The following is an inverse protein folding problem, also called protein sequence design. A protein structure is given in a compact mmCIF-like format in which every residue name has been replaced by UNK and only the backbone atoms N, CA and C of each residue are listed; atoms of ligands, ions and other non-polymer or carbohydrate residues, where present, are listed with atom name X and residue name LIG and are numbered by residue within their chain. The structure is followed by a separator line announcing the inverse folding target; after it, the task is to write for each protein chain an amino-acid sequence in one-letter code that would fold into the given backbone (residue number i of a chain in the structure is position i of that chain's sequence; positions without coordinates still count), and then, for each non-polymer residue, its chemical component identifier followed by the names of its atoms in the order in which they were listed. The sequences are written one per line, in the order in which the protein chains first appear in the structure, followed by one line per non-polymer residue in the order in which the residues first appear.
data_IF_174750531004
#
_entry.id   IF_174750531004
#
_cell.length_a   1.000
_cell.length_b   1.000
_cell.length_c   1.000
_cell.angle_alpha   90.00
_cell.angle_beta   90.00
_cell.angle_gamma   90.00
#
_symmetry.space_group_name_H-M   'P 1'
#
loop_
_entity.id
_entity.type
_entity.pdbx_description
1 polymer ?
#
# COMPACT_ATOMS: atom_id res chain seq x y z
N UNK A 1 -4.42 4.27 14.51
CA UNK A 1 -2.72 3.87 14.47
C UNK A 1 -2.43 4.22 13.20
N UNK A 2 -1.58 4.91 13.19
CA UNK A 2 -0.58 5.71 11.76
C UNK A 2 0.85 4.59 11.51
N UNK A 3 1.10 3.94 10.89
CA UNK A 3 1.71 3.23 10.13
C UNK A 3 2.86 3.82 9.25
N UNK A 4 3.14 5.55 8.73
CA UNK A 4 3.85 6.28 7.82
C UNK A 4 5.20 6.20 8.93
N UNK A 5 6.36 5.57 8.03
CA UNK A 5 7.76 5.59 8.57
C UNK A 5 7.99 4.25 9.72
N UNK A 6 6.74 3.56 9.72
CA UNK A 6 7.19 2.37 10.78
C UNK A 6 7.53 1.12 9.93
N UNK A 7 8.20 0.38 10.48
CA UNK A 7 9.19 -0.60 10.00
C UNK A 7 7.42 -2.01 10.13
N UNK A 8 7.54 -2.60 9.26
CA UNK A 8 6.59 -3.85 9.20
C UNK A 8 7.46 -5.31 9.34
N UNK A 9 6.83 -6.17 10.20
CA UNK A 9 6.92 -7.40 10.38
C UNK A 9 6.56 -8.05 9.69
N UNK A 10 6.53 -8.86 8.50
CA UNK A 10 5.47 -9.36 7.76
C UNK A 10 4.44 -8.68 7.52
N UNK A 11 4.03 -7.31 7.30
CA UNK A 11 3.51 -6.92 7.25
C UNK A 11 2.31 -6.02 7.86
N UNK A 12 2.83 -6.24 9.56
CA UNK A 12 2.27 -6.51 10.65
C UNK A 12 2.90 -5.08 11.17
N UNK A 13 2.34 -3.98 12.09
CA UNK A 13 3.30 -3.38 13.08
C UNK A 13 3.24 -4.20 14.41
N UNK A 14 4.38 -3.75 14.91
CA UNK A 14 4.51 -4.40 16.17
C UNK A 14 3.51 -4.30 17.03
N UNK A 15 2.80 -3.13 17.26
CA UNK A 15 1.84 -3.22 17.88
C UNK A 15 0.68 -4.68 17.89
N UNK A 16 0.39 -4.12 16.33
CA UNK A 16 -0.84 -5.76 16.12
C UNK A 16 -0.15 -6.93 16.34
N UNK A 17 1.32 -7.00 16.22
CA UNK A 17 1.47 -8.14 16.79
C UNK A 17 1.50 -8.72 17.94
N UNK A 18 1.72 -7.68 18.51
CA UNK A 18 2.01 -7.74 20.39
C UNK A 18 0.26 -8.17 20.71
N UNK A 19 -0.64 -7.00 19.97
CA UNK A 19 -1.98 -7.19 20.21
C UNK A 19 -2.98 -9.01 20.11
N UNK A 20 -2.38 -9.33 18.56
CA UNK A 20 -2.26 -11.11 18.31
C UNK A 20 -2.54 -12.00 19.19
N UNK A 21 -0.57 -11.68 19.69
CA UNK A 21 -0.27 -12.85 20.92
C UNK A 21 -0.69 -12.59 21.95
N UNK A 22 -1.32 -11.46 22.62
CA UNK A 22 -2.16 -11.39 23.55
C UNK A 22 -3.26 -12.42 23.29
N UNK A 23 -4.21 -12.10 22.16
CA UNK A 23 -5.49 -12.08 21.96
C UNK A 23 -5.12 -14.24 22.26
N UNK A 24 -4.21 -14.71 21.64
CA UNK A 24 -4.17 -15.94 21.19
C UNK A 24 -3.60 -16.63 23.04
N UNK A 25 -3.04 -16.01 23.76
CA UNK A 25 -2.81 -16.43 24.97
C UNK A 25 -3.83 -16.96 25.70
N UNK A 26 -5.06 -15.69 25.20
CA UNK A 26 -6.07 -15.81 26.00
C UNK A 26 -6.95 -17.13 25.42
N UNK A 27 -6.83 -17.82 24.61
CA UNK A 27 -6.73 -19.24 23.90
C UNK A 27 -8.10 -18.51 22.98
N UNK A 28 -8.04 -17.29 22.70
CA UNK A 28 -9.59 -16.84 21.61
C UNK A 28 -8.75 -16.92 20.52
N UNK A 29 -9.53 -16.18 19.14
CA UNK A 29 -9.13 -16.05 17.84
C UNK A 29 -8.61 -14.80 17.30
N UNK A 30 -8.13 -14.68 16.41
CA UNK A 30 -7.59 -13.34 15.47
C UNK A 30 -7.87 -13.95 13.85
N UNK A 31 -9.10 -13.05 13.46
CA UNK A 31 -9.59 -12.49 12.26
C UNK A 31 -8.49 -11.48 11.36
N UNK A 32 -7.96 -11.93 10.42
CA UNK A 32 -7.11 -11.42 9.54
C UNK A 32 -7.46 -10.84 8.01
N UNK A 33 -8.30 -9.83 7.75
CA UNK A 33 -9.19 -9.42 6.75
C UNK A 33 -7.94 -8.81 5.54
N UNK A 34 -8.00 -9.46 4.46
CA UNK A 34 -6.70 -8.97 3.74
C UNK A 34 -7.85 -8.70 1.76
N UNK A 35 -7.10 -8.03 1.55
CA UNK A 35 -7.73 -7.40 0.50
C UNK A 35 -7.67 -8.28 -0.65
N UNK A 36 -9.12 -8.55 -1.46
CA UNK A 36 -9.06 -10.15 -2.06
C UNK A 36 -8.04 -9.54 -3.11
N UNK A 37 -7.65 -10.76 -4.16
CA UNK A 37 -6.96 -11.14 -5.25
C UNK A 37 -7.68 -10.33 -5.97
N UNK A 38 -6.49 -9.82 -7.15
CA UNK A 38 -6.67 -9.36 -7.96
C UNK A 38 -7.29 -7.44 -8.03
N UNK A 39 -7.40 -7.07 -6.47
CA UNK A 39 -7.45 -5.67 -6.31
C UNK A 39 -6.23 -5.00 -6.89
N UNK A 40 -6.65 -3.67 -7.35
CA UNK A 40 -5.81 -3.07 -8.04
C UNK A 40 -4.78 -2.30 -7.85
N UNK A 41 -3.21 -2.27 -7.40
CA UNK A 41 -2.67 -1.47 -6.71
C UNK A 41 -2.13 -0.03 -6.91
N UNK A 42 -2.20 1.08 -5.83
CA UNK A 42 -2.18 2.22 -6.04
C UNK A 42 -0.43 2.27 -5.24
N UNK A 43 0.31 3.26 -5.96
CA UNK A 43 1.34 3.65 -5.57
C UNK A 43 1.09 4.76 -4.46
N UNK A 44 2.03 4.70 -3.05
CA UNK A 44 1.87 5.22 -1.85
C UNK A 44 3.01 5.21 -1.75
N UNK A 45 3.99 6.66 -0.90
CA UNK A 45 4.81 6.20 -0.12
C UNK A 45 4.91 6.40 1.44
N UNK A 46 5.33 5.49 1.65
CA UNK A 46 5.38 4.80 3.34
C UNK A 46 5.74 6.08 4.52
N UNK A 47 6.59 6.91 3.95
CA UNK A 47 7.48 7.72 4.81
C UNK A 47 6.23 9.08 5.43
N UNK A 48 5.72 9.72 4.16
CA UNK A 48 4.54 10.99 4.55
C UNK A 48 3.48 10.31 4.02
N UNK A 49 2.72 9.11 3.57
CA UNK A 49 1.38 8.88 3.29
C UNK A 49 0.85 9.07 1.63
N UNK A 50 1.68 10.13 1.08
CA UNK A 50 1.45 10.63 -0.47
C UNK A 50 0.76 9.24 -1.52
N UNK A 51 -0.01 9.69 -2.10
CA UNK A 51 -0.91 8.38 -3.00
C UNK A 51 -0.89 8.84 -4.15
N UNK A 52 -0.90 8.27 -4.96
CA UNK A 52 -0.84 8.80 -7.01
C UNK A 52 -2.09 8.94 -7.07
N UNK A 53 -2.62 9.94 -7.17
CA UNK A 53 -3.80 10.29 -7.52
C UNK A 53 -3.74 10.67 -9.09
N UNK A 54 -5.26 10.63 -9.63
CA UNK A 54 -5.08 11.31 -11.58
C UNK A 54 -5.74 12.79 -11.49
N UNK A 55 -5.01 13.26 -11.96
CA UNK A 55 -5.46 14.85 -12.04
C UNK A 55 -6.62 15.31 -13.09
N UNK A 56 -7.26 14.12 -13.41
CA UNK A 56 -8.50 14.70 -14.35
C UNK A 56 -9.50 13.79 -13.85
N UNK A 57 -9.55 13.10 -12.73
CA UNK A 57 -10.92 12.47 -12.63
C UNK A 57 -11.23 11.88 -10.59
N UNK A 58 -10.14 12.79 -9.88
CA UNK A 58 -10.30 12.27 -8.05
C UNK A 58 -10.03 10.43 -8.25
N UNK A 59 -9.87 9.96 -9.25
CA UNK A 59 -8.95 8.48 -8.69
C UNK A 59 -7.49 7.73 -8.92
N UNK A 60 -7.54 6.95 -7.55
CA UNK A 60 -6.35 6.71 -7.68
C UNK A 60 -5.70 6.10 -8.68
N UNK A 61 -4.33 6.37 -9.27
CA UNK A 61 -4.02 5.38 -10.21
C UNK A 61 -3.77 3.97 -9.78
N UNK A 62 -3.51 3.11 -10.44
CA UNK A 62 -2.92 1.87 -11.00
C UNK A 62 -1.44 1.55 -11.13
N UNK A 63 -0.81 0.87 -10.28
CA UNK A 63 -0.08 0.72 -10.71
C UNK A 63 0.51 -0.61 -11.82
N UNK A 64 0.91 -0.57 -12.57
CA UNK A 64 1.35 -1.77 -13.67
C UNK A 64 2.55 -2.33 -14.14
N UNK A 65 3.11 -2.58 -12.85
CA UNK A 65 4.29 -3.16 -12.24
C UNK A 65 5.00 -3.58 -13.91
N UNK A 66 4.15 -4.59 -14.66
CA UNK A 66 5.00 -5.13 -15.76
C UNK A 66 5.29 -3.69 -16.89
N UNK A 67 4.76 -3.34 -16.73
CA UNK A 67 4.77 -1.84 -18.03
C UNK A 67 5.50 -0.83 -17.58
N UNK A 68 6.03 -0.78 -16.41
CA UNK A 68 6.45 0.82 -15.32
C UNK A 68 5.92 1.95 -15.37
N UNK A 69 4.45 1.80 -15.34
CA UNK A 69 3.71 2.70 -15.40
C UNK A 69 2.39 2.78 -14.25
N UNK A 70 2.00 4.16 -14.11
CA UNK A 70 0.89 4.70 -13.38
C UNK A 70 -0.31 4.26 -14.57
N UNK A 71 -1.72 3.86 -14.17
CA UNK A 71 -2.76 4.00 -15.25
C UNK A 71 -4.40 4.48 -14.51
N UNK A 72 -4.71 5.51 -14.77
CA UNK A 72 -6.34 5.83 -14.65
C UNK A 72 -7.01 4.61 -15.31
N UNK A 73 -8.03 3.86 -14.73
CA UNK A 73 -8.88 3.00 -15.74
C UNK A 73 -10.28 3.56 -15.97
N UNK A 74 -10.18 4.93 -15.35
CA UNK A 74 -11.63 5.95 -16.14
C UNK A 74 -11.24 6.83 -16.60
N UNK A 75 -10.21 7.36 -17.01
CA UNK A 75 -10.19 8.61 -18.14
C UNK A 75 -9.00 8.21 -18.97
N UNK A 76 -8.44 6.66 -18.66
CA UNK A 76 -7.19 6.45 -19.73
C UNK A 76 -6.13 7.05 -19.66
N UNK A 77 -5.82 8.19 -18.37
CA UNK A 77 -4.32 8.29 -18.40
C UNK A 77 -3.56 7.89 -17.73
N UNK A 78 -1.78 7.85 -18.39
CA UNK A 78 -0.94 7.24 -18.16
C UNK A 78 0.13 8.32 -17.64
N UNK A 79 1.29 7.80 -16.84
CA UNK A 79 1.93 8.34 -15.86
C UNK A 79 3.17 7.70 -15.93
N UNK A 80 4.35 8.04 -15.86
CA UNK A 80 5.62 7.20 -15.93
C UNK A 80 5.98 6.42 -14.10
N UNK A 81 6.07 5.34 -13.86
CA UNK A 81 6.43 4.77 -12.42
C UNK A 81 7.24 6.04 -11.33
N UNK A 82 6.95 6.79 -10.39
CA UNK A 82 8.05 7.35 -9.77
C UNK A 82 8.61 6.57 -8.92
N UNK A 83 10.21 7.11 -8.99
CA UNK A 83 11.02 6.34 -7.70
C UNK A 83 11.04 7.20 -6.38
N UNK A 84 11.09 8.53 -6.48
CA UNK A 84 11.16 9.19 -5.49
C UNK A 84 9.59 9.83 -5.16
N UNK A 85 9.11 9.92 -3.90
CA UNK A 85 7.95 11.05 -3.80
C UNK A 85 8.14 11.96 -3.91
N UNK A 86 6.78 12.54 -4.33
CA UNK A 86 7.21 14.15 -5.06
C UNK A 86 6.94 15.15 -3.60
N UNK A 87 6.15 14.34 -2.35
CA UNK A 87 6.23 15.19 -1.47
C UNK A 87 7.43 15.44 -0.35
N UNK A 88 7.86 14.35 -0.15
CA UNK A 88 8.81 14.04 0.96
C UNK A 88 10.22 13.73 0.33
N UNK A 89 10.32 13.83 -1.13
CA UNK A 89 11.97 12.82 -1.39
C UNK A 89 12.37 11.49 -1.27
N UNK A 90 11.36 10.80 -0.32
CA UNK A 90 12.65 9.71 -0.26
C UNK A 90 11.53 8.49 -1.11
N UNK A 91 12.57 7.77 -1.37
CA UNK A 91 12.59 6.72 -1.82
C UNK A 91 11.74 5.05 -1.80
N UNK A 92 10.96 5.41 -0.50
CA UNK A 92 10.12 4.03 0.20
C UNK A 92 9.21 4.44 -0.13
N UNK A 93 8.69 4.42 -2.02
CA UNK A 93 7.69 3.83 -2.67
C UNK A 93 6.72 2.71 -3.19
N UNK A 94 5.86 2.24 -1.96
CA UNK A 94 5.61 0.77 -2.36
C UNK A 94 3.68 0.82 -3.03
N UNK A 95 3.73 -0.15 -3.54
CA UNK A 95 2.25 -0.18 -3.92
C UNK A 95 1.50 -0.59 -2.68
N UNK A 96 0.26 -0.26 -2.38
CA UNK A 96 -0.61 -0.21 -1.12
C UNK A 96 -1.37 -1.11 -0.60
N UNK A 97 -0.79 -2.50 -2.18
CA UNK A 97 -2.13 -3.61 -2.41
C UNK A 97 -0.46 -4.31 -2.55
N UNK A 98 -0.15 -5.15 -1.90
CA UNK A 98 1.28 -6.04 -1.87
C UNK A 98 -0.12 -6.75 -2.44
N UNK A 99 0.00 -7.38 -3.81
CA UNK A 99 -0.17 -8.61 -4.29
C UNK A 99 0.51 -9.96 -3.62
N UNK A 100 0.05 -10.38 -3.03
CA UNK A 100 0.58 -11.61 -2.92
C UNK A 100 1.09 -12.74 -3.83
N UNK A 101 2.58 -12.84 -3.54
CA UNK A 101 3.08 -13.45 -5.02
C UNK A 101 3.00 -14.87 -4.44
N UNK A 102 2.86 -15.83 -4.82
CA UNK A 102 2.41 -17.19 -4.71
C UNK A 102 4.04 -17.34 -4.55
#
# INVERSE_FOLDING_TARGET
MDLRGKSLIHGFSEQALASMKLCLERKEQVLIFLNRRGYAPTLMCHQCGWIAACDHCDVNLTVHKRANKLHCHHCDTQKALLHTCPECQSEELLPSAKAQNR
#
